data_IF_536923170521
#
_entry.id   IF_536923170521
#
_cell.length_a   1.000
_cell.length_b   1.000
_cell.length_c   1.000
_cell.angle_alpha   90.00
_cell.angle_beta   90.00
_cell.angle_gamma   90.00
#
_symmetry.space_group_name_H-M   'P 1'
#
loop_
_entity.id
_entity.type
_entity.pdbx_description
1 polymer ?
#
# COMPACT_ATOMS: atom_id res chain seq x y z
N UNK A 1 -52.38 14.89 -40.09
CA UNK A 1 -52.18 14.26 -38.27
C UNK A 1 -50.52 13.64 -38.22
N UNK A 2 -49.82 14.17 -37.67
CA UNK A 2 -48.23 13.78 -37.05
C UNK A 2 -48.29 13.27 -36.18
N UNK A 3 -47.90 12.05 -35.51
CA UNK A 3 -47.85 11.36 -34.39
C UNK A 3 -46.19 12.14 -33.92
N UNK A 4 -46.22 12.99 -32.68
CA UNK A 4 -45.01 13.07 -32.14
C UNK A 4 -44.38 12.37 -31.03
N UNK A 5 -43.61 10.81 -31.44
CA UNK A 5 -42.92 10.26 -30.28
C UNK A 5 -42.19 10.98 -29.65
N UNK A 6 -42.58 11.08 -28.54
CA UNK A 6 -41.40 11.63 -27.33
C UNK A 6 -40.65 10.66 -26.53
N UNK A 7 -39.49 10.46 -27.27
CA UNK A 7 -38.90 9.48 -26.72
C UNK A 7 -38.45 10.59 -25.12
N UNK A 8 -39.00 9.74 -23.96
CA UNK A 8 -38.31 10.37 -23.16
C UNK A 8 -37.14 9.60 -22.41
N UNK A 9 -35.40 10.13 -22.60
CA UNK A 9 -34.38 9.45 -22.06
C UNK A 9 -34.58 9.81 -21.04
N UNK A 10 -34.56 9.00 -19.77
CA UNK A 10 -34.78 8.93 -18.11
C UNK A 10 -33.12 8.75 -17.72
N UNK A 11 -32.16 9.63 -17.94
CA UNK A 11 -30.87 9.62 -17.12
C UNK A 11 -31.03 9.12 -15.82
N UNK A 12 -30.94 7.67 -15.63
CA UNK A 12 -30.30 7.54 -14.42
C UNK A 12 -28.99 7.74 -14.17
N UNK A 13 -29.01 8.93 -13.28
CA UNK A 13 -27.61 9.43 -12.73
C UNK A 13 -27.53 8.52 -11.78
N UNK A 14 -26.46 7.01 -12.03
CA UNK A 14 -25.67 6.09 -10.94
C UNK A 14 -25.16 7.03 -10.18
N UNK A 15 -25.80 7.95 -8.99
CA UNK A 15 -25.00 8.85 -8.22
C UNK A 15 -23.81 7.49 -7.59
N UNK A 16 -22.51 7.67 -7.60
CA UNK A 16 -22.31 6.60 -6.79
C UNK A 16 -21.65 7.27 -5.49
N UNK A 17 -22.41 7.21 -4.93
CA UNK A 17 -22.88 7.51 -3.46
C UNK A 17 -21.63 7.38 -2.15
N UNK A 18 -20.88 8.13 -1.48
CA UNK A 18 -20.19 7.75 -0.46
C UNK A 18 -20.92 8.11 0.65
N UNK A 19 -20.36 7.26 1.45
CA UNK A 19 -20.93 7.06 3.15
C UNK A 19 -20.18 7.59 3.97
N UNK A 20 -20.99 8.44 4.80
CA UNK A 20 -20.60 9.76 5.62
C UNK A 20 -20.47 9.12 7.03
N UNK A 21 -19.97 9.41 8.07
CA UNK A 21 -20.07 8.96 9.59
C UNK A 21 -21.65 9.71 10.15
N UNK A 22 -22.39 8.42 10.42
CA UNK A 22 -23.44 8.98 11.27
C UNK A 22 -23.33 9.03 12.76
N UNK A 23 -23.43 10.32 13.45
CA UNK A 23 -23.71 10.75 14.96
C UNK A 23 -22.36 11.00 14.97
N UNK A 24 -21.92 10.65 16.51
CA UNK A 24 -20.54 11.30 16.85
C UNK A 24 -20.42 10.08 18.24
N UNK A 25 -20.56 8.86 17.91
CA UNK A 25 -20.67 7.78 18.77
C UNK A 25 -19.24 7.27 18.07
N UNK A 26 -18.08 7.13 18.27
CA UNK A 26 -17.04 5.88 18.01
C UNK A 26 -17.35 4.74 18.55
N UNK A 27 -17.25 3.68 18.27
CA UNK A 27 -17.20 1.92 18.59
C UNK A 27 -15.78 1.26 18.68
N UNK A 28 -15.13 0.94 19.33
CA UNK A 28 -14.14 -0.01 19.47
C UNK A 28 -15.07 -1.92 19.54
N UNK A 29 -14.81 -2.51 17.91
CA UNK A 29 -15.40 -3.75 18.18
C UNK A 29 -14.46 -4.57 17.45
N UNK A 30 -14.05 -5.94 18.21
CA UNK A 30 -13.39 -7.06 17.84
C UNK A 30 -13.97 -7.85 16.53
N UNK A 31 -13.18 -8.07 15.79
CA UNK A 31 -13.42 -9.43 15.18
C UNK A 31 -12.29 -10.49 14.97
N UNK A 32 -12.81 -11.48 15.58
CA UNK A 32 -11.80 -12.59 15.08
C UNK A 32 -11.73 -12.94 13.51
N UNK A 33 -10.34 -13.46 13.29
CA UNK A 33 -9.96 -13.95 11.77
C UNK A 33 -9.54 -15.51 11.75
N UNK A 34 -9.10 -16.05 11.05
CA UNK A 34 -8.40 -16.86 10.56
C UNK A 34 -6.98 -15.95 10.45
N UNK A 35 -5.98 -17.32 10.35
CA UNK A 35 -4.24 -17.27 10.50
C UNK A 35 -4.16 -16.84 8.41
N UNK A 36 -3.62 -15.76 8.46
CA UNK A 36 -3.24 -15.77 6.98
C UNK A 36 -1.59 -15.34 6.69
N UNK A 37 -1.31 -15.03 5.50
CA UNK A 37 -0.45 -15.19 5.04
C UNK A 37 -0.44 -13.69 3.93
N UNK A 38 -1.25 -13.76 3.76
CA UNK A 38 -1.50 -12.35 2.19
C UNK A 38 -2.12 -11.35 2.82
N UNK A 39 -2.08 -10.46 2.90
CA UNK A 39 -2.94 -9.17 3.33
C UNK A 39 -3.40 -8.08 2.10
N UNK A 40 -4.51 -8.10 2.25
CA UNK A 40 -5.07 -7.03 0.73
C UNK A 40 -6.04 -5.59 1.30
N UNK A 41 -5.60 -4.36 1.50
CA UNK A 41 -6.26 -3.55 1.65
C UNK A 41 -6.94 -2.32 0.60
N UNK A 42 -8.33 -2.34 1.09
CA UNK A 42 -8.70 -1.66 -0.17
C UNK A 42 -10.07 -0.42 0.55
N UNK A 43 -9.67 0.63 0.92
CA UNK A 43 -10.71 1.18 1.38
C UNK A 43 -9.77 2.71 2.07
N UNK A 44 -10.43 3.68 2.61
CA UNK A 44 -9.68 4.89 2.99
C UNK A 44 -9.85 4.84 5.09
N UNK A 45 -9.29 4.07 5.07
CA UNK A 45 -8.85 3.49 6.87
C UNK A 45 -7.18 3.32 6.98
N UNK A 46 -6.97 3.39 8.34
CA UNK A 46 -5.16 2.56 8.91
C UNK A 46 -5.83 1.70 9.39
N UNK A 47 -4.29 0.98 8.84
CA UNK A 47 -4.24 -0.48 9.55
C UNK A 47 -2.95 -0.02 11.12
N UNK A 48 -2.59 -0.68 11.80
CA UNK A 48 -2.05 -0.73 12.74
C UNK A 48 -1.51 -1.89 12.95
N UNK A 49 -0.25 -2.95 12.36
CA UNK A 49 0.13 -3.70 12.29
C UNK A 49 0.83 -3.88 14.11
N UNK A 50 0.46 -5.15 14.49
CA UNK A 50 0.57 -5.91 16.10
C UNK A 50 0.83 -7.29 16.25
N UNK A 51 2.55 -8.09 16.00
CA UNK A 51 2.42 -9.52 16.25
C UNK A 51 1.97 -10.01 17.37
N UNK A 52 1.29 -10.94 17.67
CA UNK A 52 0.29 -11.71 18.58
C UNK A 52 0.91 -12.79 18.48
N UNK A 53 0.09 -13.55 19.13
CA UNK A 53 -0.34 -15.46 19.43
C UNK A 53 -1.66 -15.25 19.26
N UNK A 54 -2.69 -14.11 18.92
CA UNK A 54 -4.01 -14.07 18.25
C UNK A 54 -4.11 -13.52 16.90
N UNK A 55 -5.27 -14.09 16.23
CA UNK A 55 -5.23 -13.26 14.86
C UNK A 55 -6.71 -13.15 15.21
N UNK A 56 -6.97 -11.33 15.07
CA UNK A 56 -7.72 -10.68 15.42
C UNK A 56 -7.99 -9.27 14.53
N UNK A 57 -9.14 -8.47 14.62
CA UNK A 57 -9.26 -7.08 14.31
C UNK A 57 -9.65 -6.67 15.62
N UNK A 58 -8.81 -5.10 15.64
CA UNK A 58 -9.89 -4.33 16.66
C UNK A 58 -10.00 -2.99 16.06
N UNK A 59 -11.27 -2.62 15.34
CA UNK A 59 -11.69 -2.27 14.84
C UNK A 59 -12.08 -0.80 15.42
N UNK A 60 -11.81 0.44 15.17
CA UNK A 60 -12.19 1.95 16.05
C UNK A 60 -13.22 2.55 14.97
N UNK A 61 -14.37 3.25 14.72
CA UNK A 61 -14.94 3.93 13.65
C UNK A 61 -16.54 4.12 14.46
N UNK A 62 -16.95 5.23 13.66
CA UNK A 62 -18.76 5.25 14.05
C UNK A 62 -19.36 3.54 13.27
N UNK A 63 -20.18 3.63 14.07
CA UNK A 63 -21.22 2.31 13.84
C UNK A 63 -21.77 1.80 12.32
N UNK A 64 -22.15 3.03 11.30
CA UNK A 64 -22.05 2.84 10.25
C UNK A 64 -21.26 2.67 9.40
N UNK A 65 -20.07 2.81 9.61
CA UNK A 65 -18.63 2.88 9.00
C UNK A 65 -18.42 1.59 8.83
N UNK A 66 -18.43 0.65 10.55
CA UNK A 66 -18.16 -0.63 10.79
C UNK A 66 -19.00 -1.35 9.88
N UNK A 67 -20.16 -1.33 9.79
CA UNK A 67 -20.83 -1.71 9.10
C UNK A 67 -20.64 -2.09 7.35
N UNK A 68 -19.92 -0.68 7.09
CA UNK A 68 -19.99 -0.48 5.70
C UNK A 68 -18.44 -1.46 5.08
N UNK A 69 -17.79 -1.72 6.35
CA UNK A 69 -16.27 -2.95 6.35
C UNK A 69 -17.06 -4.31 5.77
N UNK A 70 -15.95 -4.96 5.04
CA UNK A 70 -15.86 -5.94 4.40
C UNK A 70 -14.60 -6.71 4.98
N UNK A 71 -14.65 -7.81 5.88
CA UNK A 71 -13.75 -8.50 6.13
C UNK A 71 -13.84 -10.13 5.88
N UNK A 72 -12.50 -10.26 5.19
CA UNK A 72 -13.28 -11.72 4.42
C UNK A 72 -11.44 -12.57 4.81
N UNK A 73 -11.36 -13.55 4.83
CA UNK A 73 -10.13 -14.31 5.01
C UNK A 73 -10.47 -15.69 4.11
N UNK A 74 -9.60 -15.94 3.39
CA UNK A 74 -10.10 -17.06 2.29
C UNK A 74 -8.60 -17.11 1.82
N UNK A 75 -8.32 -18.70 1.50
CA UNK A 75 -7.44 -19.24 0.66
C UNK A 75 -5.97 -18.77 1.51
N UNK A 76 -5.71 -18.54 2.93
CA UNK A 76 -4.78 -17.57 3.62
C UNK A 76 -4.91 -16.22 3.32
N UNK A 77 -5.46 -16.00 2.53
CA UNK A 77 -5.65 -14.05 2.31
C UNK A 77 -6.69 -13.60 3.21
N UNK A 78 -6.20 -12.53 4.06
CA UNK A 78 -7.22 -11.85 4.66
C UNK A 78 -7.16 -10.59 4.06
N UNK A 79 -8.28 -10.30 3.36
CA UNK A 79 -9.34 -8.99 2.62
C UNK A 79 -9.71 -8.12 3.53
N UNK A 80 -9.53 -6.47 3.55
CA UNK A 80 -10.37 -5.36 4.61
C UNK A 80 -10.78 -4.74 3.68
N UNK A 81 -11.92 -4.45 2.84
CA UNK A 81 -12.12 -3.90 2.26
C UNK A 81 -13.35 -2.68 2.67
N UNK A 82 -13.86 -1.54 1.88
CA UNK A 82 -15.25 -1.24 2.05
C UNK A 82 -15.90 -1.40 0.99
N UNK A 83 -17.20 -1.80 1.25
CA UNK A 83 -18.08 -1.91 0.16
C UNK A 83 -19.30 -0.48 -0.51
N UNK A 84 -18.78 0.42 0.34
CA UNK A 84 -18.65 1.98 -0.90
C UNK A 84 -17.77 2.36 -0.26
N UNK A 85 -17.36 3.65 -0.91
CA UNK A 85 -16.10 4.55 -0.30
C UNK A 85 -16.82 5.49 0.58
N UNK A 86 -15.77 5.75 1.93
CA UNK A 86 -15.92 6.80 2.61
C UNK A 86 -15.46 8.15 2.48
N UNK A 87 -16.46 9.10 2.88
CA UNK A 87 -16.25 10.26 2.84
C UNK A 87 -15.78 11.33 4.25
N UNK A 88 -15.19 12.22 4.99
CA UNK A 88 -14.92 12.66 6.30
C UNK A 88 -15.12 12.28 6.93
N UNK A 89 -15.00 10.40 7.48
CA UNK A 89 -14.39 9.75 8.22
C UNK A 89 -12.95 10.64 9.44
N UNK A 90 -13.15 10.59 10.44
CA UNK A 90 -12.23 11.36 11.24
C UNK A 90 -11.37 10.02 11.80
N UNK A 91 -11.93 9.11 12.28
CA UNK A 91 -11.42 7.90 13.15
C UNK A 91 -12.10 6.42 12.60
N UNK A 92 -11.22 6.12 11.82
CA UNK A 92 -11.18 4.87 11.04
C UNK A 92 -10.04 3.74 10.96
N UNK A 93 -9.76 3.45 12.49
CA UNK A 93 -8.56 2.72 13.07
C UNK A 93 -8.77 1.19 12.97
N UNK A 94 -7.64 0.74 12.46
CA UNK A 94 -7.93 -0.95 12.70
C UNK A 94 -6.64 -1.29 13.16
N UNK A 95 -6.73 -2.45 14.09
CA UNK A 95 -5.32 -2.74 14.65
C UNK A 95 -5.79 -4.02 14.42
N UNK A 96 -4.51 -4.74 13.68
CA UNK A 96 -4.42 -6.28 13.18
C UNK A 96 -3.37 -6.95 14.04
N UNK A 97 -3.77 -7.82 14.80
CA UNK A 97 -3.36 -8.72 15.60
C UNK A 97 -3.14 -9.86 14.24
N UNK A 98 -1.59 -10.46 14.57
CA UNK A 98 -1.56 -11.84 14.25
C UNK A 98 -0.50 -12.44 14.72
N UNK A 99 -0.59 -13.94 14.44
CA UNK A 99 0.39 -14.84 15.04
C UNK A 99 1.40 -14.93 13.64
N UNK A 100 0.83 -15.01 12.86
CA UNK A 100 1.63 -15.17 11.01
C UNK A 100 2.48 -14.24 10.66
N UNK A 101 3.36 -14.80 9.82
CA UNK A 101 3.94 -13.66 8.99
C UNK A 101 3.19 -13.23 7.76
N UNK A 102 3.44 -11.95 7.27
CA UNK A 102 2.34 -11.65 6.01
C UNK A 102 3.54 -11.01 5.26
N UNK A 103 3.58 -11.99 4.22
CA UNK A 103 4.74 -12.26 3.03
C UNK A 103 4.25 -11.50 1.58
N UNK A 104 2.84 -11.11 1.44
CA UNK A 104 2.60 -10.69 0.52
C UNK A 104 0.78 -9.47 1.02
N UNK A 105 1.71 -8.07 0.73
CA UNK A 105 0.75 -7.05 0.77
C UNK A 105 -0.10 -6.25 -0.24
N UNK A 106 -1.14 -6.16 -0.66
CA UNK A 106 -1.46 -5.46 -2.01
C UNK A 106 -2.56 -4.60 -0.77
N UNK A 107 -2.54 -3.09 -1.37
CA UNK A 107 -2.94 -1.98 -0.90
C UNK A 107 -3.74 -0.95 -2.05
N UNK A 108 -4.79 -0.43 -1.72
CA UNK A 108 -5.38 0.05 -3.07
C UNK A 108 -6.35 1.50 -2.16
N UNK A 109 -7.02 2.44 -2.92
CA UNK A 109 -7.25 3.47 -2.28
C UNK A 109 -6.72 4.39 -1.66
N UNK A 110 -7.28 4.61 -0.56
CA UNK A 110 -6.30 5.22 0.46
C UNK A 110 -5.62 4.50 1.43
N UNK A 111 -5.85 3.17 1.55
CA UNK A 111 -5.37 2.50 2.81
C UNK A 111 -3.97 2.97 3.54
N UNK A 112 -3.54 2.90 4.35
CA UNK A 112 -2.89 3.46 4.98
C UNK A 112 -2.14 1.76 6.00
N UNK A 113 -0.86 1.78 5.97
CA UNK A 113 -0.28 0.31 6.83
C UNK A 113 0.46 0.96 7.33
N UNK A 114 0.61 0.54 8.91
CA UNK A 114 1.99 0.68 9.59
C UNK A 114 2.30 -0.62 10.61
N UNK A 115 3.33 -0.80 10.20
CA UNK A 115 3.98 -2.17 11.01
C UNK A 115 4.98 -1.39 12.13
N UNK A 116 4.64 -1.84 13.19
CA UNK A 116 4.89 -1.03 14.70
C UNK A 116 6.27 -1.92 15.01
N UNK A 117 6.94 -3.21 14.55
CA UNK A 117 7.70 -4.56 14.42
C UNK A 117 8.16 -4.54 14.36
N UNK A 118 9.75 -5.20 13.90
CA UNK A 118 10.57 -5.44 12.50
C UNK A 118 9.74 -6.92 12.27
N UNK A 119 9.22 -7.37 11.05
CA UNK A 119 9.44 -8.52 10.40
C UNK A 119 10.00 -9.37 9.86
N UNK A 120 10.34 -10.86 9.72
CA UNK A 120 10.96 -11.45 9.45
C UNK A 120 10.84 -12.62 8.07
N UNK A 121 11.37 -12.45 7.18
CA UNK A 121 10.53 -13.41 6.17
C UNK A 121 11.83 -13.86 4.98
N UNK A 122 11.55 -14.49 3.91
CA UNK A 122 12.42 -15.15 3.16
C UNK A 122 12.33 -14.18 2.18
N UNK A 123 10.64 -14.07 1.61
CA UNK A 123 9.98 -12.97 0.16
C UNK A 123 8.88 -12.53 0.77
N UNK A 124 9.40 -11.21 0.54
CA UNK A 124 8.56 -10.19 0.96
C UNK A 124 7.62 -9.76 -0.44
N UNK A 125 6.51 -9.75 -0.17
CA UNK A 125 6.04 -8.88 -2.05
C UNK A 125 5.00 -7.72 -1.17
N UNK A 126 5.40 -6.40 -1.98
CA UNK A 126 4.30 -5.53 -1.45
C UNK A 126 3.50 -4.37 -3.17
N UNK A 127 2.48 -4.59 -3.10
CA UNK A 127 1.76 -3.95 -3.95
C UNK A 127 0.85 -2.62 -3.75
N UNK A 128 1.47 -1.51 -4.20
CA UNK A 128 0.78 0.03 -3.59
C UNK A 128 0.18 0.47 -4.92
N UNK A 129 -1.04 0.92 -4.98
CA UNK A 129 -1.65 1.71 -5.97
C UNK A 129 -2.31 2.84 -5.57
N UNK A 130 -2.86 3.86 -6.32
CA UNK A 130 -3.94 5.20 -5.45
C UNK A 130 -2.42 5.93 -4.49
N UNK A 131 -3.82 6.34 -3.66
CA UNK A 131 -2.87 6.97 -2.87
C UNK A 131 -2.79 6.30 -1.38
N UNK A 132 -2.35 5.06 -1.40
CA UNK A 132 -1.99 4.64 -0.41
C UNK A 132 -0.32 4.57 0.30
N UNK A 133 -0.23 4.33 1.73
CA UNK A 133 0.78 4.85 2.36
C UNK A 133 1.30 3.53 3.28
N UNK A 134 2.89 2.99 3.15
CA UNK A 134 3.20 2.05 3.68
C UNK A 134 4.10 2.53 4.63
N UNK A 135 4.43 2.34 6.16
CA UNK A 135 5.43 2.16 6.94
C UNK A 135 5.87 1.00 7.83
N UNK A 136 7.21 0.56 7.66
CA UNK A 136 7.19 -0.52 8.28
C UNK A 136 8.98 -1.02 8.39
N UNK A 137 8.87 -1.12 9.56
CA UNK A 137 10.66 -2.68 9.48
C UNK A 137 10.21 -4.03 8.19
N UNK A 138 11.02 -4.20 7.69
CA UNK A 138 11.22 -5.55 6.97
C UNK A 138 12.58 -6.10 6.77
N UNK A 139 12.82 -7.06 7.67
CA UNK A 139 13.88 -7.80 7.05
C UNK A 139 14.03 -9.21 6.55
N UNK A 140 14.13 -9.05 4.75
CA UNK A 140 14.51 -10.41 3.92
C UNK A 140 14.84 -10.85 3.42
N UNK A 141 15.22 -12.15 2.56
CA UNK A 141 16.49 -12.29 1.62
C UNK A 141 15.28 -11.59 0.39
N UNK A 142 14.63 -11.90 0.03
CA UNK A 142 13.88 -10.96 -1.21
C UNK A 142 12.56 -9.88 -1.02
N UNK A 143 12.54 -8.87 -1.86
CA UNK A 143 11.42 -8.28 -1.81
C UNK A 143 11.24 -7.77 -3.49
N UNK A 144 9.85 -7.97 -3.61
CA UNK A 144 9.31 -7.28 -4.72
C UNK A 144 8.08 -6.06 -4.36
N UNK A 145 8.88 -5.34 -4.91
CA UNK A 145 7.96 -3.93 -4.34
C UNK A 145 7.64 -3.28 -5.66
N UNK A 146 5.70 -3.27 -5.43
CA UNK A 146 5.47 -2.58 -6.66
C UNK A 146 4.37 -1.09 -6.62
N UNK A 147 4.98 0.27 -6.90
CA UNK A 147 4.54 1.35 -6.49
C UNK A 147 3.85 1.86 -7.25
N UNK A 148 2.44 2.39 -7.92
CA UNK A 148 1.70 2.92 -8.69
C UNK A 148 0.97 4.62 -8.25
N UNK A 149 0.52 5.07 -9.13
CA UNK A 149 -0.33 5.98 -8.78
C UNK A 149 0.88 7.36 -7.95
N UNK A 150 0.35 7.82 -6.72
CA UNK A 150 0.49 8.63 -5.66
C UNK A 150 1.34 7.38 -4.09
N UNK A 151 1.16 6.39 -4.45
CA UNK A 151 1.46 5.56 -3.53
C UNK A 151 2.92 5.92 -2.85
N UNK A 152 2.81 5.50 -1.41
CA UNK A 152 3.98 6.33 -0.82
C UNK A 152 4.49 5.33 0.35
N UNK A 153 5.66 5.02 0.06
CA UNK A 153 6.55 3.71 1.17
C UNK A 153 7.61 3.89 1.61
N UNK A 154 7.95 4.19 3.03
CA UNK A 154 8.87 4.68 3.98
C UNK A 154 9.07 2.86 4.46
N UNK A 155 9.95 2.46 3.85
CA UNK A 155 10.48 0.93 4.65
C UNK A 155 12.13 1.25 5.53
N UNK A 156 12.27 0.01 6.49
CA UNK A 156 13.27 0.47 7.21
C UNK A 156 13.49 -1.26 7.20
N UNK A 157 15.04 -1.62 7.71
CA UNK A 157 15.35 -2.58 7.98
C UNK A 157 16.66 -3.52 6.71
N UNK A 158 16.70 -4.47 6.03
CA UNK A 158 17.26 -5.31 5.19
C UNK A 158 16.99 -6.04 4.15
N UNK A 159 17.71 -6.18 3.35
CA UNK A 159 17.14 -6.74 2.07
C UNK A 159 18.27 -7.45 1.60
N UNK A 160 18.48 -8.52 0.85
CA UNK A 160 19.66 -9.07 0.34
C UNK A 160 19.31 -8.93 -1.21
N UNK A 161 18.41 -9.23 -1.71
CA UNK A 161 17.70 -9.14 -3.04
C UNK A 161 16.81 -8.13 -3.16
N UNK A 162 16.11 -7.24 -4.12
CA UNK A 162 15.30 -6.26 -4.32
C UNK A 162 15.15 -6.07 -5.42
N UNK A 163 13.82 -6.34 -6.36
CA UNK A 163 13.20 -5.83 -6.92
C UNK A 163 12.09 -4.56 -6.92
N UNK A 164 12.13 -3.47 -7.58
CA UNK A 164 11.49 -2.69 -7.15
C UNK A 164 10.98 -1.92 -8.87
N UNK A 165 9.45 -1.61 -8.99
CA UNK A 165 9.13 -1.14 -9.92
C UNK A 165 8.51 0.56 -9.47
N UNK A 166 8.24 0.82 -9.98
CA UNK A 166 7.61 2.38 -9.90
C UNK A 166 7.19 3.68 -10.82
N UNK A 167 6.13 3.90 -10.67
CA UNK A 167 5.35 4.85 -11.55
C UNK A 167 4.73 6.02 -11.01
N UNK A 168 4.27 6.55 -12.09
CA UNK A 168 3.73 7.83 -12.14
C UNK A 168 3.56 8.56 -11.21
N UNK A 169 3.51 9.20 -10.08
CA UNK A 169 3.70 10.16 -8.83
C UNK A 169 4.15 9.12 -7.50
N UNK A 170 4.50 8.01 -7.75
CA UNK A 170 4.99 6.77 -6.62
C UNK A 170 6.75 7.74 -6.22
N UNK A 171 5.77 7.65 -4.77
CA UNK A 171 7.29 8.13 -3.85
C UNK A 171 7.72 7.33 -3.05
N UNK A 172 9.04 6.54 -2.93
CA UNK A 172 9.60 5.62 -1.60
C UNK A 172 10.80 7.01 -0.99
N UNK A 173 10.77 7.02 0.10
CA UNK A 173 11.58 7.43 0.89
C UNK A 173 11.95 6.47 2.13
N UNK A 174 12.90 5.21 1.73
CA UNK A 174 13.71 4.23 2.96
C UNK A 174 15.19 4.71 2.40
N UNK A 175 15.58 5.55 3.13
CA UNK A 175 17.44 5.66 3.62
C UNK A 175 17.92 4.69 4.28
N UNK A 176 16.65 4.21 5.27
CA UNK A 176 17.27 3.50 6.20
C UNK A 176 16.97 1.97 5.59
N UNK A 177 16.30 1.47 4.60
CA UNK A 177 16.06 0.28 4.10
C UNK A 177 17.58 -0.36 3.50
N UNK A 178 18.57 -1.03 3.77
CA UNK A 178 19.47 -1.18 3.53
C UNK A 178 19.53 -2.65 2.23
N UNK A 179 20.09 -2.58 1.28
CA UNK A 179 19.58 -3.68 -0.06
C UNK A 179 20.59 -3.73 -0.60
N UNK A 180 21.35 -5.18 -0.22
CA UNK A 180 22.33 -5.37 -0.94
C UNK A 180 22.34 -5.38 -2.66
N UNK A 181 21.81 -6.06 -3.22
CA UNK A 181 21.32 -5.83 -4.29
C UNK A 181 19.84 -5.11 -5.06
N UNK A 182 19.98 -4.30 -5.85
CA UNK A 182 19.04 -3.70 -6.12
C UNK A 182 18.54 -3.74 -7.92
N UNK A 183 17.72 -4.21 -8.01
CA UNK A 183 17.19 -3.75 -9.68
C UNK A 183 16.32 -2.83 -9.22
N UNK A 184 16.03 -1.63 -9.82
CA UNK A 184 15.11 -0.67 -10.01
C UNK A 184 14.58 0.16 -11.17
N UNK A 185 13.52 -0.20 -11.86
CA UNK A 185 12.85 0.17 -12.48
C UNK A 185 11.49 1.48 -12.22
N UNK A 186 11.98 2.98 -12.84
CA UNK A 186 11.21 3.81 -12.17
C UNK A 186 11.16 5.13 -13.99
N UNK A 187 9.63 5.07 -13.83
CA UNK A 187 9.29 5.69 -14.53
C UNK A 187 8.39 6.81 -14.10
N UNK A 188 8.34 8.27 -15.20
CA UNK A 188 7.41 9.27 -15.02
C UNK A 188 7.88 10.42 -13.85
N UNK A 189 7.04 10.86 -13.01
CA UNK A 189 7.69 11.51 -11.94
C UNK A 189 7.99 10.93 -10.69
N UNK A 190 8.31 9.40 -10.40
CA UNK A 190 8.66 8.68 -9.81
C UNK A 190 9.67 8.73 -9.36
N UNK A 191 9.55 9.14 -8.06
CA UNK A 191 10.75 9.49 -6.04
C UNK A 191 11.18 8.18 -5.50
N UNK A 192 12.51 7.93 -5.80
CA UNK A 192 12.90 6.70 -5.02
C UNK A 192 14.46 7.52 -3.95
N UNK A 193 14.51 7.14 -2.52
CA UNK A 193 15.66 7.29 -1.97
C UNK A 193 15.97 5.85 -1.12
N UNK A 194 16.85 5.33 -1.37
CA UNK A 194 17.36 3.98 -0.95
C UNK A 194 18.89 4.06 -0.37
N UNK A 195 19.12 3.44 0.38
CA UNK A 195 20.35 2.31 0.46
C UNK A 195 20.73 1.19 -0.05
N UNK A 196 22.02 1.48 -0.64
CA UNK A 196 22.63 0.21 -1.55
C UNK A 196 23.93 -0.49 -1.44
N UNK A 197 24.40 -1.64 -0.87
CA UNK A 197 25.46 -1.82 -0.91
C UNK A 197 26.49 -2.32 -1.69
N UNK A 198 25.91 -3.51 -2.64
CA UNK A 198 26.86 -3.87 -3.21
C UNK A 198 26.23 -4.07 -4.47
N UNK A 199 25.43 -3.84 -4.81
CA UNK A 199 25.10 -4.04 -6.63
C UNK A 199 23.71 -3.00 -6.62
N UNK A 200 23.65 -2.05 -7.93
CA UNK A 200 22.73 -1.36 -7.79
C UNK A 200 22.59 -1.31 -9.99
N UNK A 201 21.30 -1.88 -9.76
CA UNK A 201 20.94 -2.13 -11.41
C UNK A 201 19.66 -1.36 -12.38
N UNK A 202 19.48 -0.76 -12.78
CA UNK A 202 18.23 -0.49 -13.22
C UNK A 202 18.21 0.49 -14.66
N UNK A 203 16.85 0.99 -14.56
CA UNK A 203 16.51 1.86 -15.87
C UNK A 203 15.42 2.65 -15.35
N UNK A 204 15.85 4.11 -15.73
CA UNK A 204 14.50 4.58 -14.95
C UNK A 204 14.48 5.69 -16.58
N UNK A 205 13.41 6.54 -16.41
CA UNK A 205 12.40 7.16 -17.79
C UNK A 205 12.03 8.42 -17.43
N UNK A 206 11.34 9.18 -18.05
CA UNK A 206 10.78 10.94 -18.39
C UNK A 206 11.75 11.05 -17.37
N UNK A 207 11.03 11.81 -16.22
CA UNK A 207 11.50 12.23 -15.09
C UNK A 207 11.72 11.56 -13.72
N UNK A 208 12.07 10.50 -13.93
CA UNK A 208 12.08 9.48 -12.70
C UNK A 208 13.48 10.29 -11.73
N UNK A 209 13.51 9.93 -10.86
CA UNK A 209 14.63 10.55 -9.29
C UNK A 209 14.70 9.52 -8.78
N UNK A 210 16.18 9.10 -8.86
CA UNK A 210 16.73 7.98 -7.63
C UNK A 210 18.08 8.71 -7.17
N UNK A 211 18.07 8.85 -5.17
CA UNK A 211 19.09 9.27 -5.17
C UNK A 211 19.26 7.98 -4.02
N UNK A 212 20.42 7.68 -3.75
CA UNK A 212 21.02 6.59 -2.82
C UNK A 212 21.97 6.66 -2.25
N UNK A 213 22.08 5.92 -1.13
CA UNK A 213 23.69 6.16 -0.04
C UNK A 213 24.17 4.60 -0.12
N UNK A 214 25.65 4.17 0.28
CA UNK A 214 26.12 3.70 -0.48
C UNK A 214 27.13 3.47 -1.48
N UNK A 215 28.21 2.08 -1.61
CA UNK A 215 29.09 2.20 -2.44
C UNK A 215 29.42 0.90 -3.77
N UNK A 216 27.72 0.80 -4.05
CA UNK A 216 27.31 -0.29 -4.82
C UNK A 216 28.34 -0.34 -6.28
N UNK A 217 28.52 -1.15 -7.05
CA UNK A 217 28.99 -1.47 -8.59
C UNK A 217 27.13 -0.93 -9.30
N UNK A 218 27.31 0.01 -10.00
CA UNK A 218 26.42 0.72 -10.44
C UNK A 218 26.13 0.65 -11.78
N UNK A 219 25.13 0.40 -12.60
CA UNK A 219 24.42 0.06 -13.52
C UNK A 219 23.04 0.97 -14.14
N UNK A 220 23.15 1.70 -14.06
CA UNK A 220 22.14 2.66 -14.39
C UNK A 220 21.81 2.85 -15.89
N UNK A 221 20.53 2.86 -16.91
CA UNK A 221 20.71 3.03 -17.60
C UNK A 221 19.52 4.27 -17.19
N UNK A 222 19.71 5.69 -17.71
CA UNK A 222 19.04 6.85 -17.88
C UNK A 222 18.90 7.24 -18.87
N UNK A 223 17.52 7.71 -19.29
CA UNK A 223 16.61 8.25 -20.28
C UNK A 223 16.15 9.26 -20.09
N UNK A 224 15.57 10.20 -20.68
CA UNK A 224 15.07 11.42 -20.70
C UNK A 224 15.82 12.76 -19.62
N UNK A 225 14.87 13.26 -18.86
CA UNK A 225 15.21 13.74 -17.83
C UNK A 225 14.98 13.32 -16.30
N UNK A 226 15.53 12.31 -16.77
CA UNK A 226 16.07 11.25 -15.20
C UNK A 226 17.24 11.52 -14.22
N UNK A 227 17.37 11.87 -13.20
CA UNK A 227 18.30 11.71 -11.94
C UNK A 227 18.76 10.78 -10.97
N UNK A 228 19.99 10.59 -11.37
CA UNK A 228 20.57 9.35 -10.13
C UNK A 228 21.50 10.01 -9.67
N UNK A 229 21.42 10.24 -8.64
CA UNK A 229 22.09 10.82 -7.45
C UNK A 229 22.99 10.00 -6.46
N UNK A 230 24.09 10.08 -5.96
CA UNK A 230 24.81 9.62 -4.69
C UNK A 230 24.78 10.74 -3.71
N UNK A 231 23.79 10.13 -2.58
CA UNK A 231 24.50 11.20 -1.31
C UNK A 231 25.13 10.89 -0.41
#
# INVERSE_FOLDING_TARGET
MKNLFYIVVVLVLVSCGKIQPEGNEIKTQEVKIEEFSALHLDGNFKVSYIQSTENKLMVETYPNIFENLKIKAKDKELTISEKMKTEGVEVYNIILYSSGKISKIKMQNSAEFNISSQMMMDDFSLKMEDNTKFAGAILSNKAEINLYDNARLEMFGKTLEAEVVMRDSAVMVSPYWFVNNLKIKAEDDALAEISVEEKLEGKLKNNAKLSYKGNPVKKVLEEDKTLVIKK
#
